data_IF_187963075048
#
_entry.id   IF_187963075048
#
_cell.length_a   1.000
_cell.length_b   1.000
_cell.length_c   1.000
_cell.angle_alpha   90.00
_cell.angle_beta   90.00
_cell.angle_gamma   90.00
#
_symmetry.space_group_name_H-M   'P 1'
#
loop_
_entity.id
_entity.type
_entity.pdbx_description
1 polymer ?
#
# COMPACT_ATOMS: atom_id res chain seq x y z
N UNK A 1 8.25 -10.65 23.75
CA UNK A 1 8.26 -11.95 23.27
C UNK A 1 7.89 -10.91 21.55
N UNK A 2 8.59 -10.97 20.85
CA UNK A 2 8.11 -9.87 19.19
C UNK A 2 7.93 -11.28 18.42
N UNK A 3 6.76 -10.90 18.54
CA UNK A 3 6.11 -11.51 16.96
C UNK A 3 6.78 -11.08 15.89
N UNK A 4 7.67 -11.14 15.34
CA UNK A 4 8.14 -11.16 14.08
C UNK A 4 7.17 -12.13 13.29
N UNK A 5 6.02 -11.70 13.06
CA UNK A 5 5.53 -12.36 12.04
C UNK A 5 6.41 -12.43 10.23
N UNK A 6 7.41 -12.95 10.30
CA UNK A 6 8.03 -13.23 8.95
C UNK A 6 6.31 -13.03 7.96
N UNK A 7 6.24 -12.17 7.82
CA UNK A 7 4.77 -12.28 6.22
C UNK A 7 5.82 -11.95 5.29
N UNK A 8 5.82 -13.00 4.31
CA UNK A 8 6.13 -13.03 3.36
C UNK A 8 5.58 -11.96 2.51
N UNK A 9 6.03 -11.11 2.05
CA UNK A 9 5.22 -10.10 1.41
C UNK A 9 5.63 -10.44 -0.36
N UNK A 10 4.55 -11.17 -0.81
CA UNK A 10 4.11 -11.72 -2.47
C UNK A 10 4.66 -9.92 -2.75
N UNK A 11 5.21 -9.63 -3.80
CA UNK A 11 4.85 -8.60 -3.86
C UNK A 11 4.03 -8.15 -5.62
N UNK A 12 3.72 -9.44 -6.44
CA UNK A 12 2.82 -9.73 -7.22
C UNK A 12 1.58 -9.73 -6.31
N UNK A 13 0.86 -10.01 -5.61
CA UNK A 13 -0.20 -9.90 -4.52
C UNK A 13 -0.22 -8.73 -4.11
N UNK A 14 0.25 -7.95 -3.81
CA UNK A 14 0.23 -7.22 -3.03
C UNK A 14 0.47 -5.82 -4.12
N UNK A 15 1.00 -6.00 -5.29
CA UNK A 15 0.72 -4.71 -6.38
C UNK A 15 -0.77 -4.84 -6.70
N UNK A 16 -1.39 -6.17 -7.19
CA UNK A 16 -2.69 -6.30 -7.81
C UNK A 16 -3.56 -5.86 -6.72
N UNK A 17 -3.52 -6.27 -5.35
CA UNK A 17 -3.99 -5.53 -4.10
C UNK A 17 -4.21 -4.04 -4.23
N UNK A 18 -3.06 -3.48 -4.42
CA UNK A 18 -3.06 -1.95 -4.11
C UNK A 18 -3.67 -1.45 -5.64
N UNK A 19 -3.61 -1.98 -6.40
CA UNK A 19 -4.24 -1.35 -7.41
C UNK A 19 -5.39 -1.87 -7.74
N UNK A 20 -6.05 -2.75 -7.15
CA UNK A 20 -7.41 -3.03 -6.80
C UNK A 20 -8.51 -1.81 -6.07
N UNK A 21 -7.76 -1.86 -5.14
CA UNK A 21 -8.31 -0.74 -4.17
C UNK A 21 -8.02 0.73 -4.67
N UNK A 22 -6.96 1.09 -5.30
CA UNK A 22 -6.59 2.36 -5.84
C UNK A 22 -7.59 2.70 -6.59
N UNK A 23 -8.21 1.40 -7.95
CA UNK A 23 -9.49 1.56 -9.30
C UNK A 23 -10.68 2.14 -8.19
N UNK A 24 -10.89 1.99 -7.02
CA UNK A 24 -12.10 2.22 -6.36
C UNK A 24 -11.88 3.21 -5.56
N UNK A 25 -13.12 4.57 -6.10
CA UNK A 25 -12.87 6.11 -5.32
C UNK A 25 -12.76 5.62 -3.83
N UNK A 26 -13.64 4.74 -3.34
CA UNK A 26 -14.39 4.68 -2.06
C UNK A 26 -13.35 3.86 -1.03
N UNK A 27 -12.66 2.86 -1.56
CA UNK A 27 -11.56 2.18 -1.02
C UNK A 27 -10.56 2.89 -0.88
N UNK A 28 -10.23 3.45 -2.27
CA UNK A 28 -8.55 4.19 -1.49
C UNK A 28 -9.07 5.66 -0.48
N UNK A 29 -10.16 6.23 -0.90
CA UNK A 29 -10.32 7.36 0.34
C UNK A 29 -10.76 6.79 1.58
N UNK A 30 -11.11 5.57 1.73
CA UNK A 30 -11.05 5.21 3.42
C UNK A 30 -9.65 4.52 3.47
N UNK A 31 -9.45 3.90 3.04
CA UNK A 31 -7.56 3.30 2.72
C UNK A 31 -6.59 4.80 3.41
N UNK A 32 -6.72 5.83 2.22
CA UNK A 32 -6.10 6.71 2.81
C UNK A 32 -6.40 7.31 4.25
N UNK A 33 -7.65 7.74 4.65
CA UNK A 33 -8.14 7.88 5.82
C UNK A 33 -7.83 7.18 7.05
N UNK A 34 -7.65 5.63 7.15
CA UNK A 34 -7.42 4.76 7.60
C UNK A 34 -5.40 5.52 8.22
N UNK A 35 -4.90 5.24 7.14
CA UNK A 35 -3.54 5.96 7.36
C UNK A 35 -3.01 6.96 8.06
N UNK A 36 -4.31 8.21 7.62
CA UNK A 36 -4.31 9.37 7.91
C UNK A 36 -4.03 9.48 9.65
N UNK A 37 -4.93 8.60 10.19
CA UNK A 37 -5.62 8.59 11.49
C UNK A 37 -4.91 7.99 12.29
N UNK A 38 -4.05 6.36 11.61
CA UNK A 38 -3.10 6.08 12.16
C UNK A 38 -1.58 6.21 12.47
N UNK A 39 -1.52 7.11 11.62
CA UNK A 39 0.31 8.02 11.29
C UNK A 39 0.06 9.58 11.60
N UNK A 40 -0.98 10.08 11.48
CA UNK A 40 -1.06 11.80 11.91
C UNK A 40 -0.17 12.24 11.03
N UNK A 41 -0.14 11.37 9.60
CA UNK A 41 0.41 12.08 8.61
C UNK A 41 -0.70 12.55 7.27
N UNK A 42 -0.13 13.80 6.77
CA UNK A 42 -1.60 14.08 6.07
C UNK A 42 -1.57 13.33 4.67
N UNK A 43 -2.75 13.60 4.50
CA UNK A 43 -3.84 12.70 2.99
C UNK A 43 -2.96 12.59 1.70
N UNK A 44 -2.09 14.30 1.21
CA UNK A 44 -1.76 14.35 0.44
C UNK A 44 -0.34 13.50 0.13
N UNK A 45 0.37 13.26 1.76
CA UNK A 45 1.25 12.59 2.03
C UNK A 45 1.27 10.69 1.57
N UNK A 46 0.35 10.75 2.57
CA UNK A 46 0.31 9.42 2.66
C UNK A 46 -0.82 8.69 1.17
N UNK A 47 -1.01 9.42 0.04
CA UNK A 47 -1.41 9.16 -0.74
C UNK A 47 -0.19 9.05 -1.81
N UNK A 48 0.85 9.76 -1.78
CA UNK A 48 2.06 10.07 -2.61
C UNK A 48 3.01 8.67 -2.33
N UNK A 49 3.09 7.76 -0.97
CA UNK A 49 3.43 6.66 -0.29
C UNK A 49 2.95 5.69 -0.68
N UNK A 50 1.62 5.39 -0.94
CA UNK A 50 0.81 4.43 -1.61
C UNK A 50 1.20 3.99 -3.40
N UNK A 51 1.48 5.66 -3.84
CA UNK A 51 1.80 5.45 -5.00
C UNK A 51 3.71 5.20 -5.33
N UNK A 52 4.62 5.52 -4.31
CA UNK A 52 5.86 4.96 -4.37
C UNK A 52 5.63 3.73 -4.47
N UNK A 53 5.05 3.45 -3.46
CA UNK A 53 4.67 1.60 -2.96
C UNK A 53 4.17 0.86 -3.86
N UNK A 54 3.54 1.53 -4.60
CA UNK A 54 2.62 0.36 -5.99
C UNK A 54 3.29 0.34 -6.90
N UNK A 55 4.30 1.59 -7.40
CA UNK A 55 5.41 1.67 -8.16
C UNK A 55 6.52 0.52 -7.92
N UNK A 56 6.77 0.34 -6.52
CA UNK A 56 8.34 -0.27 -6.03
C UNK A 56 7.87 -1.87 -6.40
N UNK A 57 6.64 -2.04 -5.73
CA UNK A 57 5.90 -3.81 -5.83
C UNK A 57 6.02 -4.09 -7.11
N UNK A 58 5.37 -3.08 -8.22
CA UNK A 58 5.47 -3.51 -9.60
C UNK A 58 6.58 -3.68 -10.37
N UNK A 59 7.97 -3.00 -9.62
CA UNK A 59 8.83 -3.13 -10.63
C UNK A 59 9.82 -4.13 -9.99
N UNK A 60 9.43 -4.73 -8.65
CA UNK A 60 9.92 -5.95 -8.15
C UNK A 60 9.01 -7.19 -8.43
N UNK A 61 8.01 -7.47 -9.35
CA UNK A 61 7.29 -8.46 -9.67
C UNK A 61 7.19 -8.38 -11.16
N UNK A 62 8.16 -7.55 -11.91
CA UNK A 62 8.65 -7.53 -13.17
C UNK A 62 10.00 -7.83 -13.32
N UNK A 63 10.67 -8.49 -12.38
CA UNK A 63 12.38 -8.59 -11.82
C UNK A 63 12.72 -9.87 -11.26
N UNK A 64 11.72 -10.51 -11.01
CA UNK A 64 11.55 -11.99 -10.40
C UNK A 64 10.73 -12.62 -12.13
#
# INVERSE_FOLDING_TARGET
>A
MEDNLDIEIDPEIWTQYLLAVMGDKERSAELVQKIVEMSGVPPEKVKLIIAATTKYLANIARSN
#
